data_IF_958705611015
#
_entry.id   IF_958705611015
#
_cell.length_a   1.000
_cell.length_b   1.000
_cell.length_c   1.000
_cell.angle_alpha   90.00
_cell.angle_beta   90.00
_cell.angle_gamma   90.00
#
_symmetry.space_group_name_H-M   'P 1'
#
loop_
_entity.id
_entity.type
_entity.pdbx_description
1 polymer ?
#
# COMPACT_ATOMS: atom_id res chain seq x y z
N UNK A 1 2.95 2.32 -4.17
CA UNK A 1 3.10 1.18 -3.95
C UNK A 1 3.33 0.16 -4.53
N UNK A 2 4.05 -0.98 -3.36
CA UNK A 2 4.82 -2.11 -3.47
C UNK A 2 4.22 -3.33 -3.48
N UNK A 3 3.67 -3.92 -4.34
CA UNK A 3 3.30 -5.39 -3.77
C UNK A 3 4.28 -6.68 -3.90
N UNK A 4 4.10 -7.74 -2.88
CA UNK A 4 4.82 -9.02 -2.57
C UNK A 4 4.19 -10.07 -2.45
N UNK A 5 4.16 -11.08 -3.58
CA UNK A 5 3.54 -12.55 -3.49
C UNK A 5 4.43 -12.82 -2.86
N UNK A 6 3.91 -13.71 -1.27
CA UNK A 6 4.76 -14.60 -0.35
C UNK A 6 5.11 -15.79 -1.28
N UNK A 7 4.47 -16.12 -2.53
CA UNK A 7 4.25 -17.42 -2.97
C UNK A 7 5.04 -17.36 -4.35
N UNK A 8 5.14 -15.99 -5.67
CA UNK A 8 4.97 -16.10 -6.61
C UNK A 8 6.86 -15.76 -6.74
N UNK A 9 7.88 -15.87 -6.12
CA UNK A 9 9.08 -15.44 -5.47
C UNK A 9 9.76 -13.97 -5.67
N UNK A 10 10.57 -13.76 -6.25
CA UNK A 10 11.88 -12.32 -5.87
C UNK A 10 10.81 -11.45 -6.32
N UNK A 11 9.42 -11.35 -7.62
CA UNK A 11 9.53 -10.25 -8.71
C UNK A 11 8.11 -9.54 -7.94
N UNK A 12 8.08 -8.49 -7.38
CA UNK A 12 7.98 -7.44 -6.97
C UNK A 12 6.82 -6.58 -8.35
N UNK A 13 5.31 -6.12 -7.37
CA UNK A 13 4.72 -5.14 -8.95
C UNK A 13 4.70 -4.17 -8.11
N UNK A 14 5.71 -2.85 -8.53
CA UNK A 14 5.55 -1.51 -8.31
C UNK A 14 4.37 -0.56 -8.79
N UNK A 15 3.42 0.33 -8.44
CA UNK A 15 2.38 0.74 -8.94
C UNK A 15 2.14 2.09 -7.89
N UNK A 16 1.43 2.84 -8.54
CA UNK A 16 0.45 3.85 -7.89
C UNK A 16 -0.80 4.21 -7.55
N UNK A 17 -1.22 4.64 -6.69
CA UNK A 17 -2.66 4.98 -6.13
C UNK A 17 -3.29 5.76 -7.51
N UNK A 18 -4.07 5.45 -7.59
CA UNK A 18 -4.85 6.23 -8.75
C UNK A 18 -6.56 6.77 -8.12
N UNK A 19 -6.44 6.39 -7.28
CA UNK A 19 -7.62 6.86 -7.25
C UNK A 19 -8.54 6.02 -5.53
N UNK A 20 -9.40 6.58 -4.88
CA UNK A 20 -10.38 5.32 -3.62
C UNK A 20 -11.70 5.75 -4.07
N UNK A 21 -12.48 5.16 -5.09
CA UNK A 21 -14.00 5.21 -4.94
C UNK A 21 -14.63 4.49 -4.02
N UNK A 22 -16.01 5.31 -3.48
CA UNK A 22 -16.76 4.62 -2.94
C UNK A 22 -17.76 3.75 -4.38
N UNK A 23 -18.04 2.44 -4.75
CA UNK A 23 -18.51 1.44 -4.94
C UNK A 23 -20.04 0.65 -4.76
N UNK A 24 -21.24 1.18 -5.22
CA UNK A 24 -22.28 0.27 -4.34
C UNK A 24 -22.73 1.22 -3.18
N UNK A 25 -23.05 0.34 -2.22
CA UNK A 25 -23.14 0.52 -1.11
C UNK A 25 -22.57 0.37 0.00
N UNK A 26 -21.77 -0.84 0.00
CA UNK A 26 -21.08 -1.03 0.66
C UNK A 26 -19.66 -1.85 0.21
N UNK A 27 -18.91 -0.83 -0.79
CA UNK A 27 -17.58 -1.01 -1.00
C UNK A 27 -16.48 0.11 -1.19
N UNK A 28 -15.56 0.16 -0.67
CA UNK A 28 -14.66 1.67 -0.82
C UNK A 28 -13.49 0.64 -1.74
N UNK A 29 -13.46 1.31 -3.19
CA UNK A 29 -12.39 0.58 -4.29
C UNK A 29 -11.12 1.21 -4.19
N UNK A 30 -10.19 0.86 -4.04
CA UNK A 30 -8.65 1.42 -4.11
C UNK A 30 -8.32 1.33 -5.54
N UNK A 31 -8.01 2.19 -6.63
CA UNK A 31 -7.70 2.12 -7.91
C UNK A 31 -6.19 2.26 -8.14
N UNK A 32 -5.42 1.12 -8.73
CA UNK A 32 -4.10 1.06 -8.43
C UNK A 32 -3.47 1.11 -9.73
N UNK A 33 -2.21 1.73 -10.54
CA UNK A 33 -2.05 1.71 -11.75
C UNK A 33 -0.49 0.98 -11.47
N UNK A 34 -0.02 -0.09 -12.01
CA UNK A 34 0.81 -0.62 -11.60
C UNK A 34 2.01 -0.42 -13.02
N UNK A 35 3.11 -0.53 -13.14
CA UNK A 35 3.73 0.29 -14.07
C UNK A 35 4.98 -0.75 -14.18
N UNK A 36 5.42 -1.55 -12.79
CA UNK A 36 6.23 -2.69 -13.25
C UNK A 36 6.42 -3.89 -12.35
N UNK A 37 6.22 -5.16 -12.90
CA UNK A 37 7.41 -5.50 -14.56
C UNK A 37 6.21 -5.36 -15.18
N UNK A 38 5.31 -5.24 -14.97
CA UNK A 38 3.77 -4.91 -16.63
C UNK A 38 2.81 -4.01 -15.66
N UNK A 39 2.27 -3.20 -16.77
CA UNK A 39 1.31 -2.08 -16.70
C UNK A 39 -0.36 -2.85 -16.73
N UNK A 40 -0.77 -2.72 -15.29
CA UNK A 40 -2.07 -3.17 -15.28
C UNK A 40 -2.60 -2.17 -14.15
N UNK A 41 -4.43 -2.37 -14.50
CA UNK A 41 -4.83 -1.30 -13.82
C UNK A 41 -5.81 -2.66 -12.71
N UNK A 42 -5.41 -2.54 -11.01
CA UNK A 42 -5.68 -3.19 -10.45
C UNK A 42 -7.05 -2.37 -9.96
N UNK A 43 -7.30 -3.06 -9.31
CA UNK A 43 -8.72 -2.95 -8.16
C UNK A 43 -8.78 -3.39 -6.79
N UNK A 44 -8.58 -2.63 -5.07
CA UNK A 44 -8.63 -3.55 -4.39
C UNK A 44 -9.73 -3.04 -3.41
N UNK A 45 -10.88 -4.07 -3.80
CA UNK A 45 -12.25 -3.75 -3.13
C UNK A 45 -11.89 -3.95 -1.41
N UNK A 46 -12.57 -3.17 -0.32
CA UNK A 46 -12.44 -3.10 0.72
C UNK A 46 -13.97 -3.21 1.35
N UNK A 47 -14.27 -4.50 1.91
CA UNK A 47 -15.75 -4.01 2.41
C UNK A 47 -16.15 -3.68 3.45
N UNK A 48 -17.24 -2.94 3.83
CA UNK A 48 -17.71 -1.99 4.99
C UNK A 48 -17.04 -2.68 6.43
N UNK A 49 -16.83 -3.75 6.61
CA UNK A 49 -16.92 -4.93 7.88
C UNK A 49 -15.56 -4.72 8.09
N UNK A 50 -14.68 -4.27 6.84
CA UNK A 50 -13.38 -4.08 6.71
C UNK A 50 -13.09 -2.31 7.24
N UNK A 51 -13.69 -1.64 6.98
CA UNK A 51 -13.15 0.03 7.02
C UNK A 51 -13.21 -0.12 8.48
N UNK A 52 -13.41 -0.03 9.33
CA UNK A 52 -13.47 0.08 11.05
C UNK A 52 -11.97 -0.21 10.99
N UNK A 53 -11.42 -1.41 10.84
CA UNK A 53 -10.11 -1.99 11.08
C UNK A 53 -9.26 -1.12 10.33
N UNK A 54 -9.19 -0.46 9.50
CA UNK A 54 -8.31 -0.05 8.69
C UNK A 54 -8.19 1.55 9.07
N UNK A 55 -8.94 2.28 9.74
CA UNK A 55 -9.39 3.44 10.43
C UNK A 55 -8.62 3.31 11.63
N UNK A 56 -9.12 2.45 12.12
CA UNK A 56 -8.38 2.25 13.60
C UNK A 56 -6.70 2.23 13.95
N UNK A 57 -6.39 1.48 12.33
CA UNK A 57 -4.98 0.85 12.20
C UNK A 57 -4.60 2.60 11.76
N UNK A 58 -4.89 3.16 10.98
CA UNK A 58 -4.62 4.54 11.00
C UNK A 58 -4.52 5.93 11.94
N UNK A 59 -5.49 5.10 13.25
CA UNK A 59 -5.12 6.24 14.73
C UNK A 59 -4.43 5.90 15.34
N UNK A 60 -3.40 4.32 15.14
CA UNK A 60 -3.01 4.34 16.20
C UNK A 60 -1.46 5.52 16.33
N UNK A 61 -1.52 5.61 17.34
CA UNK A 61 -0.10 7.00 17.82
C UNK A 61 0.78 6.71 16.59
N UNK A 62 1.41 5.44 16.77
CA UNK A 62 2.99 5.06 16.40
C UNK A 62 2.86 5.48 14.48
N UNK A 63 1.71 4.67 14.21
CA UNK A 63 1.44 5.02 12.37
C UNK A 63 1.19 6.57 12.31
N UNK A 64 0.29 7.28 12.64
CA UNK A 64 -0.25 8.27 12.59
C UNK A 64 0.94 9.57 12.50
N UNK A 65 1.57 9.33 13.80
CA UNK A 65 3.21 10.33 13.58
C UNK A 65 4.20 10.14 12.69
N UNK A 66 4.33 8.28 12.30
CA UNK A 66 5.00 7.78 10.79
C UNK A 66 4.54 8.46 9.91
N UNK A 67 3.36 8.66 9.63
CA UNK A 67 2.35 9.24 8.21
C UNK A 67 2.87 10.46 8.11
N UNK A 68 2.81 11.67 9.36
CA UNK A 68 2.74 13.05 9.57
C UNK A 68 4.29 13.61 8.91
N UNK A 69 5.36 12.41 10.09
CA UNK A 69 6.56 12.67 9.60
C UNK A 69 7.10 12.42 8.27
N UNK A 70 6.62 11.44 7.10
CA UNK A 70 6.87 11.06 5.72
C UNK A 70 5.96 12.22 5.14
N UNK A 71 5.50 12.74 5.58
CA UNK A 71 4.44 13.86 4.86
C UNK A 71 5.37 15.18 4.27
N UNK A 72 5.81 15.47 5.88
CA UNK A 72 7.52 16.31 6.43
C UNK A 72 8.81 16.28 5.52
N UNK A 73 8.79 15.00 5.60
CA UNK A 73 10.31 14.79 5.67
C UNK A 73 10.52 13.55 3.82
N UNK A 74 11.24 14.27 2.75
CA UNK A 74 11.25 14.26 1.45
C UNK A 74 12.81 13.88 1.30
N UNK A 75 12.85 13.01 1.75
CA UNK A 75 14.58 11.82 0.72
C UNK A 75 14.56 10.92 1.86
N UNK A 76 14.25 9.68 1.08
CA UNK A 76 15.41 8.29 1.30
C UNK A 76 15.97 7.76 0.06
N UNK A 77 16.95 7.49 0.03
CA UNK A 77 17.42 6.77 -1.30
C UNK A 77 16.96 5.52 -1.38
N UNK A 78 16.25 5.48 -2.80
CA UNK A 78 15.02 4.25 -3.30
C UNK A 78 16.18 3.36 -2.98
N UNK A 79 17.06 2.68 -2.89
CA UNK A 79 17.76 1.22 -2.48
C UNK A 79 17.53 0.87 -1.40
N UNK A 80 17.37 1.51 0.47
CA UNK A 80 16.97 1.70 1.32
C UNK A 80 15.76 1.12 1.20
N UNK A 81 14.55 1.36 0.71
CA UNK A 81 13.33 0.93 0.84
C UNK A 81 13.38 -0.47 -0.09
N UNK A 82 14.59 -1.01 -1.00
CA UNK A 82 14.31 -2.28 -1.27
C UNK A 82 15.14 -3.27 0.19
N UNK A 83 16.15 -3.04 0.21
CA UNK A 83 16.74 -3.50 2.07
C UNK A 83 15.44 -3.86 2.88
N UNK A 84 14.62 -2.62 2.99
CA UNK A 84 13.35 -2.74 4.17
C UNK A 84 12.70 -3.82 4.21
N UNK A 85 12.29 -3.50 2.80
CA UNK A 85 11.32 -4.19 2.10
C UNK A 85 11.63 -6.07 2.63
N UNK A 86 12.64 -6.32 1.98
CA UNK A 86 12.92 -7.80 2.03
C UNK A 86 13.46 -8.15 3.35
N UNK A 87 13.84 -7.29 4.22
CA UNK A 87 14.12 -7.61 5.61
C UNK A 87 12.27 -7.72 6.77
N UNK A 88 11.24 -7.17 5.94
CA UNK A 88 9.91 -6.97 6.68
C UNK A 88 9.31 -8.06 6.41
N UNK A 89 9.57 -9.03 5.42
CA UNK A 89 9.62 -10.78 5.61
C UNK A 89 9.86 -11.85 5.35
N UNK A 90 11.04 -11.50 6.09
CA UNK A 90 12.09 -12.74 6.64
C UNK A 90 12.09 -12.77 8.14
N UNK A 91 10.70 -12.24 8.65
CA UNK A 91 10.70 -12.36 10.59
C UNK A 91 9.37 -12.86 10.26
#
# INVERSE_FOLDING_TARGET
>A
MRFRSAGLGPTELKGRIAGLAPVGEDLLVLHIHTHSPVEWNLKAAMQRKDIPKVIRGMLKPAIFFHMVRTMFYLKKNPKELEDIMDKSIST
#
